data_IF_783440915279
#
_entry.id   IF_783440915279
#
_cell.length_a   1.000
_cell.length_b   1.000
_cell.length_c   1.000
_cell.angle_alpha   90.00
_cell.angle_beta   90.00
_cell.angle_gamma   90.00
#
_symmetry.space_group_name_H-M   'P 1'
#
loop_
_entity.id
_entity.type
_entity.pdbx_description
1 polymer ?
#
# COMPACT_ATOMS: atom_id res chain seq x y z
N UNK A 1 0.77 -1.41 -26.82
CA UNK A 1 1.77 -1.29 -25.61
C UNK A 1 1.16 -0.92 -24.07
N UNK A 2 1.76 -1.60 -23.64
CA UNK A 2 1.65 -2.24 -22.20
C UNK A 2 2.37 -0.79 -21.28
N UNK A 3 1.48 0.21 -21.13
CA UNK A 3 1.96 1.43 -19.87
C UNK A 3 2.33 1.04 -18.97
N UNK A 4 4.00 1.00 -18.72
CA UNK A 4 4.46 0.53 -17.23
C UNK A 4 4.40 1.58 -16.63
N UNK A 5 3.22 1.05 -15.39
CA UNK A 5 2.91 1.72 -14.48
C UNK A 5 3.68 1.68 -13.39
N UNK A 6 4.57 2.55 -12.78
CA UNK A 6 5.86 2.32 -12.42
C UNK A 6 5.04 1.83 -10.68
N UNK A 7 5.77 0.16 -10.58
CA UNK A 7 5.28 -0.82 -9.54
C UNK A 7 6.18 -0.30 -8.34
N UNK A 8 5.32 -0.65 -7.05
CA UNK A 8 6.10 -0.02 -6.12
C UNK A 8 5.53 -1.22 -4.82
N UNK A 9 6.69 -1.89 -4.23
CA UNK A 9 6.47 -2.77 -3.19
C UNK A 9 5.55 -1.72 -1.68
N UNK A 10 4.80 -2.07 -1.40
CA UNK A 10 4.01 -1.20 -0.25
C UNK A 10 4.04 -1.98 0.67
N UNK A 11 4.69 -1.62 1.73
CA UNK A 11 4.62 -2.14 3.75
C UNK A 11 3.16 -1.67 4.05
N UNK A 12 2.85 -2.00 4.75
CA UNK A 12 1.68 -1.29 5.77
C UNK A 12 2.12 -2.08 7.40
N UNK A 13 1.68 -1.73 7.81
CA UNK A 13 1.73 -2.25 9.24
C UNK A 13 0.77 -1.27 10.48
N UNK A 14 -0.17 -2.11 11.09
CA UNK A 14 -1.15 -1.16 11.71
C UNK A 14 -0.40 -1.63 13.19
N UNK A 15 -0.81 -0.62 13.67
CA UNK A 15 -0.02 -0.63 15.43
C UNK A 15 -1.36 -0.88 16.10
N UNK A 16 -2.45 -1.40 15.76
CA UNK A 16 -4.08 -1.35 16.94
C UNK A 16 -3.67 -3.17 17.06
N UNK A 17 -3.18 -3.82 15.74
CA UNK A 17 -3.05 -5.42 16.19
C UNK A 17 -2.16 -5.78 15.90
N UNK A 18 -0.61 -5.20 15.29
CA UNK A 18 0.45 -5.92 14.78
C UNK A 18 -0.03 -6.42 13.63
N UNK A 19 -0.78 -6.45 12.66
CA UNK A 19 -0.65 -6.89 11.73
C UNK A 19 0.78 -6.42 10.44
N UNK A 20 1.09 -7.07 9.71
CA UNK A 20 2.20 -6.54 8.67
C UNK A 20 1.49 -6.77 7.22
N UNK A 21 1.34 -6.21 6.20
CA UNK A 21 0.64 -6.33 4.93
C UNK A 21 1.90 -5.99 4.18
N UNK A 22 2.15 -6.76 3.31
CA UNK A 22 3.16 -6.59 1.84
C UNK A 22 2.34 -6.37 0.27
N UNK A 23 2.34 -5.36 -0.41
CA UNK A 23 1.50 -5.44 -1.59
C UNK A 23 2.36 -4.30 -2.54
N UNK A 24 1.71 -4.99 -3.97
CA UNK A 24 2.23 -4.69 -5.01
C UNK A 24 1.32 -3.38 -5.32
N UNK A 25 1.56 -2.20 -5.09
CA UNK A 25 1.35 -0.59 -5.64
C UNK A 25 1.63 -0.58 -6.78
N UNK A 26 0.11 0.37 -7.77
CA UNK A 26 0.61 0.88 -8.81
C UNK A 26 0.59 2.48 -8.53
N UNK A 27 1.61 3.31 -9.60
CA UNK A 27 1.38 4.72 -9.35
C UNK A 27 0.42 5.43 -10.85
N UNK A 28 -0.52 6.23 -9.99
CA UNK A 28 -1.45 6.76 -10.81
C UNK A 28 -1.08 7.87 -11.56
N UNK A 29 -1.42 8.46 -12.35
CA UNK A 29 -1.28 9.77 -12.94
C UNK A 29 -0.98 11.08 -12.02
N UNK A 30 -1.87 11.23 -10.47
CA UNK A 30 -1.62 11.88 -9.50
C UNK A 30 -0.42 11.86 -8.94
N UNK A 31 0.31 10.69 -9.26
CA UNK A 31 1.47 10.62 -8.37
C UNK A 31 0.93 9.81 -7.26
N UNK A 32 0.11 9.19 -6.91
CA UNK A 32 -0.52 8.56 -5.85
C UNK A 32 -0.17 7.09 -5.70
N UNK A 33 0.38 6.44 -5.23
CA UNK A 33 0.22 4.52 -5.30
C UNK A 33 -1.14 4.24 -4.45
N UNK A 34 -1.73 3.26 -5.75
CA UNK A 34 -2.79 2.93 -5.03
C UNK A 34 -2.83 1.04 -4.97
N UNK A 35 -3.31 0.42 -3.87
CA UNK A 35 -2.79 -1.10 -3.81
C UNK A 35 -4.31 -1.90 -3.32
N UNK A 36 -5.29 -1.30 -2.87
CA UNK A 36 -6.53 -1.82 -3.39
C UNK A 36 -6.62 -2.36 -1.58
N UNK A 37 -5.84 -1.74 -0.74
CA UNK A 37 -5.55 -2.14 0.65
C UNK A 37 -6.71 -0.53 1.40
N UNK A 38 -8.36 -1.22 2.26
CA UNK A 38 -9.07 -0.07 2.53
C UNK A 38 -9.12 -0.67 3.94
N UNK A 39 -8.48 -1.86 4.94
CA UNK A 39 -8.83 -1.81 6.02
C UNK A 39 -7.59 -3.33 6.68
N UNK A 40 -7.37 -3.11 8.02
CA UNK A 40 -6.85 -4.16 8.45
C UNK A 40 -8.12 -5.18 8.89
N UNK A 41 -7.52 -5.95 9.24
CA UNK A 41 -8.73 -7.67 10.06
C UNK A 41 -8.98 -7.00 11.27
N UNK A 42 -8.66 -6.13 11.75
CA UNK A 42 -8.92 -5.70 13.07
C UNK A 42 -10.15 -4.70 13.17
N UNK A 43 -10.47 -4.29 11.82
CA UNK A 43 -11.25 -3.33 11.76
C UNK A 43 -10.95 -1.66 11.85
N UNK A 44 -9.29 -1.53 12.40
CA UNK A 44 -8.50 -0.36 11.94
C UNK A 44 -8.68 -0.15 10.31
N UNK A 45 -9.05 1.42 10.70
CA UNK A 45 -8.91 1.87 9.01
C UNK A 45 -8.58 2.94 8.68
N UNK A 46 -7.29 3.51 9.51
CA UNK A 46 -6.46 4.18 10.01
C UNK A 46 -5.54 4.41 10.35
N UNK A 47 -4.35 5.54 10.75
CA UNK A 47 -3.09 5.46 11.22
C UNK A 47 -2.28 4.28 11.09
N UNK A 48 -1.93 3.73 9.63
CA UNK A 48 -1.06 2.83 9.47
C UNK A 48 0.38 3.77 9.48
N UNK A 49 1.49 2.73 9.61
CA UNK A 49 2.54 2.77 9.38
C UNK A 49 2.79 2.47 7.60
N UNK A 50 3.31 3.09 6.83
CA UNK A 50 3.14 2.85 5.11
C UNK A 50 4.67 3.07 4.84
N UNK A 51 4.97 2.21 4.10
CA UNK A 51 6.52 2.46 3.57
C UNK A 51 6.18 1.83 2.42
N UNK A 52 6.90 2.43 1.59
CA UNK A 52 6.80 1.94 0.08
C UNK A 52 8.11 2.50 -0.81
N UNK A 53 8.80 1.72 -2.05
CA UNK A 53 9.86 1.19 -2.49
C UNK A 53 9.43 0.79 -3.87
N UNK A 54 10.27 1.89 -4.72
CA UNK A 54 10.20 1.25 -6.47
C UNK A 54 10.63 0.30 -6.50
N UNK A 55 10.08 -0.68 -7.51
CA UNK A 55 10.09 -1.93 -7.74
C UNK A 55 10.80 -1.89 -9.48
#
# INVERSE_FOLDING_TARGET
>A
MTTEYERYKVTIYCPVCGERYVLRGSREKNGRIETGFKQCICSNDRNFHIYSEQL
#
